data_IF_865197322067
#
_entry.id   IF_865197322067
#
_cell.length_a   1.000
_cell.length_b   1.000
_cell.length_c   1.000
_cell.angle_alpha   90.00
_cell.angle_beta   90.00
_cell.angle_gamma   90.00
#
_symmetry.space_group_name_H-M   'P 1'
#
loop_
_entity.id
_entity.type
_entity.pdbx_description
1 polymer ?
#
# COMPACT_ATOMS: atom_id res chain seq x y z
N UNK A 1 -2.99 0.33 0.83
CA UNK A 1 -1.93 -0.75 1.84
C UNK A 1 -2.47 -2.11 1.97
N UNK A 2 -1.35 -3.05 1.94
CA UNK A 2 -1.95 -4.57 1.74
C UNK A 2 -2.41 -5.09 3.53
N UNK A 3 -2.69 -5.78 3.19
CA UNK A 3 -3.48 -6.73 4.38
C UNK A 3 -2.30 -6.43 5.61
N UNK A 4 -1.29 -7.21 5.25
CA UNK A 4 -0.15 -7.58 6.54
C UNK A 4 0.11 -6.23 7.50
N UNK A 5 0.27 -5.02 6.39
CA UNK A 5 0.77 -3.62 6.51
C UNK A 5 -0.35 -3.37 7.68
N UNK A 6 -1.83 -3.21 7.02
CA UNK A 6 -3.11 -2.65 7.36
C UNK A 6 -3.16 -3.52 9.35
N UNK A 7 -3.25 -4.91 9.12
CA UNK A 7 -3.23 -5.53 10.55
C UNK A 7 -2.22 -4.92 11.42
N UNK A 8 -1.05 -5.42 11.09
CA UNK A 8 0.39 -4.28 11.81
C UNK A 8 -0.11 -2.92 12.55
N UNK A 9 -0.86 -2.15 11.87
CA UNK A 9 -1.31 -0.99 11.86
C UNK A 9 -2.28 -0.79 13.49
N UNK A 10 -3.21 -2.07 12.75
CA UNK A 10 -4.46 -2.12 13.66
C UNK A 10 -4.32 -2.73 15.15
N UNK A 11 -2.99 -3.60 14.91
CA UNK A 11 -2.76 -4.17 15.99
C UNK A 11 -1.54 -2.88 17.37
N UNK A 12 -1.15 -1.81 16.31
CA UNK A 12 -0.36 -0.78 17.14
C UNK A 12 -1.21 0.49 17.56
N UNK A 13 -2.82 -0.11 17.43
CA UNK A 13 -3.58 1.35 17.88
C UNK A 13 -4.00 0.72 19.00
N UNK A 14 -3.01 0.52 20.50
CA UNK A 14 -3.02 0.59 21.74
C UNK A 14 -2.20 1.65 22.54
N UNK A 15 -3.01 2.23 23.60
CA UNK A 15 -2.15 2.90 24.63
C UNK A 15 -1.74 4.26 24.05
N UNK A 16 -2.87 4.49 23.23
CA UNK A 16 -2.38 6.09 22.37
C UNK A 16 -3.96 7.07 23.45
N UNK A 17 -3.51 8.22 23.19
CA UNK A 17 -4.47 9.55 24.02
C UNK A 17 -4.94 9.41 22.78
N UNK A 18 -6.39 9.78 22.65
CA UNK A 18 -6.74 10.43 21.68
C UNK A 18 -7.51 11.37 21.63
N UNK A 19 -7.54 12.83 20.66
CA UNK A 19 -7.66 13.51 21.00
C UNK A 19 -9.53 14.08 20.26
N UNK A 20 -9.98 15.02 19.97
CA UNK A 20 -11.02 15.31 19.38
C UNK A 20 -10.59 15.92 18.44
N UNK A 21 -10.15 17.22 18.22
CA UNK A 21 -9.64 18.91 17.23
C UNK A 21 -8.37 17.82 16.55
N UNK A 22 -8.08 17.88 15.34
CA UNK A 22 -7.29 18.00 14.77
C UNK A 22 -5.88 18.92 14.70
N UNK A 23 -4.77 17.99 15.52
CA UNK A 23 -3.44 19.17 15.31
C UNK A 23 -2.74 18.40 14.56
N UNK A 24 -1.58 18.98 14.77
CA UNK A 24 -0.52 18.35 13.58
C UNK A 24 -0.27 16.70 14.40
N UNK A 25 -0.19 16.15 13.62
CA UNK A 25 -0.22 14.52 13.95
C UNK A 25 1.10 14.18 14.98
N UNK A 26 2.54 14.80 15.07
CA UNK A 26 3.31 14.98 15.78
C UNK A 26 3.21 15.21 17.30
N UNK A 27 2.31 15.83 17.26
CA UNK A 27 1.90 16.84 18.56
C UNK A 27 0.84 15.58 19.51
N UNK A 28 -0.54 15.49 18.88
CA UNK A 28 -1.34 14.37 19.64
C UNK A 28 -2.07 13.37 18.01
N UNK A 29 -2.80 12.61 18.83
CA UNK A 29 -3.60 11.41 17.79
C UNK A 29 -5.26 12.27 17.78
N UNK A 30 -5.84 12.54 16.58
CA UNK A 30 -6.73 13.09 16.93
C UNK A 30 -7.87 12.08 16.46
N UNK A 31 -9.39 11.70 16.65
CA UNK A 31 -10.50 10.69 16.00
C UNK A 31 -10.34 10.66 14.44
N UNK A 32 -10.18 12.02 14.11
CA UNK A 32 -10.84 12.16 12.67
C UNK A 32 -9.52 11.70 12.02
N UNK A 33 -8.00 11.38 12.79
CA UNK A 33 -7.33 10.65 11.66
C UNK A 33 -7.01 9.16 11.81
N UNK A 34 -7.60 9.20 13.20
CA UNK A 34 -7.22 7.01 13.66
C UNK A 34 -8.46 6.78 12.48
N UNK A 35 -9.77 8.02 12.30
CA UNK A 35 -10.84 7.29 11.59
C UNK A 35 -11.00 7.25 10.34
N UNK A 36 -10.06 8.24 10.04
CA UNK A 36 -9.69 8.48 8.09
C UNK A 36 -8.28 7.08 8.18
N UNK A 37 -7.77 7.12 8.69
CA UNK A 37 -6.84 5.61 8.74
C UNK A 37 -7.68 4.01 8.97
N UNK A 38 -8.75 3.60 9.27
CA UNK A 38 -9.29 2.39 9.54
C UNK A 38 -10.28 2.21 8.23
N UNK A 39 -10.97 3.67 7.84
CA UNK A 39 -11.85 3.58 7.07
C UNK A 39 -11.27 3.62 5.90
N UNK A 40 -10.01 3.53 5.73
CA UNK A 40 -9.26 3.40 4.46
C UNK A 40 -8.69 2.58 4.08
N UNK A 41 -8.94 1.23 5.19
CA UNK A 41 -8.80 -0.37 5.14
C UNK A 41 -9.41 -1.04 4.00
N UNK A 42 -9.41 -1.25 3.08
CA UNK A 42 -10.33 -2.14 1.91
C UNK A 42 -10.76 -3.74 2.79
N UNK A 43 -9.70 -4.21 3.14
CA UNK A 43 -10.16 -5.84 4.39
C UNK A 43 -11.26 -5.54 5.21
N UNK A 44 -12.30 -5.52 5.48
CA UNK A 44 -13.34 -5.35 5.85
C UNK A 44 -13.16 -5.77 7.57
N UNK A 45 -12.62 -7.05 7.47
CA UNK A 45 -12.34 -7.41 8.67
C UNK A 45 -11.27 -7.17 9.88
N UNK A 46 -10.32 -6.46 9.35
CA UNK A 46 -9.33 -5.57 9.90
C UNK A 46 -9.70 -4.19 10.15
N UNK A 47 -10.57 -3.26 9.18
CA UNK A 47 -10.89 -2.42 9.46
C UNK A 47 -12.25 -2.60 10.53
N UNK A 48 -13.33 -3.57 10.92
CA UNK A 48 -13.84 -3.85 11.80
C UNK A 48 -13.27 -3.95 13.38
N UNK A 49 -12.34 -4.97 13.13
CA UNK A 49 -11.17 -5.04 14.21
C UNK A 49 -10.49 -3.97 14.48
N UNK A 50 -10.50 -2.60 13.83
CA UNK A 50 -9.46 -1.33 13.94
C UNK A 50 -10.57 -0.59 14.44
N UNK A 51 -11.78 -0.64 14.40
CA UNK A 51 -12.93 0.14 14.96
C UNK A 51 -13.08 0.02 16.47
N UNK A 52 -13.32 -1.32 16.95
CA UNK A 52 -13.03 -1.78 18.15
C UNK A 52 -12.13 -1.26 18.58
N UNK A 53 -10.97 -1.32 18.31
CA UNK A 53 -9.53 -0.98 19.32
C UNK A 53 -9.37 0.32 19.45
N UNK A 54 -9.89 1.17 19.03
CA UNK A 54 -10.31 2.68 19.22
C UNK A 54 -10.55 2.43 20.53
N UNK A 55 -11.93 2.27 21.00
CA UNK A 55 -12.41 2.14 22.22
C UNK A 55 -11.72 0.99 23.53
N UNK A 56 -11.41 0.59 22.97
CA UNK A 56 -10.94 -0.59 23.78
C UNK A 56 -9.47 -0.98 24.20
N UNK A 57 -8.83 0.03 23.27
CA UNK A 57 -7.42 -0.18 24.02
C UNK A 57 -6.75 1.31 23.87
N UNK A 58 -7.66 2.26 23.60
CA UNK A 58 -6.79 3.77 23.79
C UNK A 58 -7.77 4.21 24.69
N UNK A 59 -7.15 5.84 25.23
CA UNK A 59 -7.55 6.57 25.98
C UNK A 59 -8.11 7.52 25.21
N UNK A 60 -9.80 7.96 25.30
CA UNK A 60 -10.42 8.96 24.52
C UNK A 60 -10.93 10.18 25.90
N UNK A 61 -9.91 11.29 25.01
CA UNK A 61 -10.36 12.47 26.16
C UNK A 61 -12.06 12.85 26.54
N UNK A 62 -12.63 13.21 27.23
CA UNK A 62 -14.00 13.61 27.00
C UNK A 62 -14.39 14.36 26.26
N UNK A 63 -13.64 15.22 25.53
CA UNK A 63 -14.18 15.80 24.59
C UNK A 63 -14.18 15.00 23.43
N UNK A 64 -13.24 14.14 22.99
CA UNK A 64 -13.25 12.61 22.14
C UNK A 64 -14.71 11.83 22.02
N UNK A 65 -14.39 11.73 23.34
CA UNK A 65 -15.91 10.73 23.47
C UNK A 65 -17.20 11.10 22.74
N UNK A 66 -17.58 12.52 23.49
CA UNK A 66 -18.41 13.61 23.21
C UNK A 66 -18.30 13.57 21.53
N UNK A 67 -17.69 13.33 21.05
CA UNK A 67 -17.54 13.82 19.36
C UNK A 67 -17.40 12.98 18.37
N UNK A 68 -17.27 12.07 19.32
CA UNK A 68 -17.25 10.31 18.58
C UNK A 68 -17.75 9.99 17.21
N UNK A 69 -19.07 10.01 17.52
CA UNK A 69 -19.96 9.46 16.23
C UNK A 69 -19.85 10.68 15.07
N UNK A 70 -19.83 12.16 14.78
CA UNK A 70 -19.45 13.20 13.84
C UNK A 70 -18.06 12.87 13.56
N UNK A 71 -16.70 12.67 14.62
CA UNK A 71 -15.56 12.17 14.12
C UNK A 71 -15.43 11.27 12.96
N UNK A 72 -16.50 10.34 13.61
CA UNK A 72 -16.39 8.58 12.65
C UNK A 72 -16.56 8.68 11.19
N UNK A 73 -17.96 9.83 11.00
CA UNK A 73 -18.89 9.59 9.89
C UNK A 73 -17.83 10.90 9.10
N UNK A 74 -17.29 12.25 9.90
CA UNK A 74 -15.95 12.68 8.87
C UNK A 74 -15.30 11.80 8.54
N UNK A 75 -14.57 10.90 9.41
CA UNK A 75 -13.06 9.98 8.94
C UNK A 75 -13.85 9.41 7.55
N UNK A 76 -14.81 8.89 7.64
CA UNK A 76 -15.24 8.07 6.54
C UNK A 76 -15.42 8.90 5.29
N UNK A 77 -15.88 9.80 5.23
CA UNK A 77 -15.31 11.19 4.20
C UNK A 77 -13.86 11.20 3.39
N UNK A 78 -12.99 10.74 4.23
CA UNK A 78 -11.40 11.26 4.14
C UNK A 78 -10.64 9.94 4.44
N UNK A 79 -11.01 9.47 3.42
CA UNK A 79 -10.09 7.82 3.44
C UNK A 79 -8.61 8.21 3.02
N UNK A 80 -7.94 7.23 4.43
CA UNK A 80 -6.11 7.17 3.93
C UNK A 80 -5.76 6.36 5.12
N UNK A 81 -5.57 5.30 4.57
CA UNK A 81 -5.21 3.85 5.43
C UNK A 81 -3.35 4.33 5.49
N UNK A 82 -3.05 5.26 5.57
CA UNK A 82 -1.32 5.43 5.28
C UNK A 82 -1.27 6.17 6.46
N UNK A 83 -2.24 7.09 6.62
CA UNK A 83 -2.16 8.27 7.79
C UNK A 83 -1.85 7.03 9.29
N UNK A 84 -2.53 5.82 9.47
CA UNK A 84 -2.01 4.68 10.67
C UNK A 84 -0.16 4.75 11.20
N UNK A 85 0.57 4.53 9.76
CA UNK A 85 1.66 4.62 10.09
C UNK A 85 2.61 5.47 10.49
N UNK A 86 1.60 6.91 9.71
CA UNK A 86 2.24 8.09 10.83
C UNK A 86 2.08 8.40 11.90
N UNK A 87 1.00 8.28 12.43
CA UNK A 87 0.38 7.99 14.01
C UNK A 87 1.72 7.47 14.51
N UNK A 88 1.63 5.98 13.94
CA UNK A 88 2.55 4.95 14.50
C UNK A 88 3.92 5.54 14.64
N UNK A 89 4.50 5.82 14.33
CA UNK A 89 5.95 6.30 14.06
C UNK A 89 5.69 7.78 14.89
N UNK A 90 4.86 8.54 15.06
CA UNK A 90 5.52 8.83 16.37
C UNK A 90 4.83 9.24 17.62
N UNK A 91 4.03 8.05 17.78
CA UNK A 91 3.17 8.21 18.84
C UNK A 91 2.97 6.91 19.51
N UNK A 92 3.87 6.10 18.40
CA UNK A 92 4.07 4.08 19.03
C UNK A 92 5.65 4.01 18.49
N UNK A 93 6.60 4.80 18.15
CA UNK A 93 7.93 4.81 17.90
C UNK A 93 8.37 3.30 17.86
N UNK A 94 8.34 2.64 18.88
CA UNK A 94 9.03 1.41 18.94
C UNK A 94 8.57 0.75 18.12
N UNK A 95 6.64 0.16 17.98
CA UNK A 95 6.44 -0.71 17.16
C UNK A 95 6.36 -0.26 15.76
N UNK A 96 6.79 0.68 15.30
CA UNK A 96 6.73 1.36 14.09
C UNK A 96 8.02 0.69 13.43
N UNK A 97 9.17 1.23 13.97
CA UNK A 97 10.35 0.74 14.17
C UNK A 97 10.78 -0.48 13.86
N UNK A 98 10.52 -1.55 15.09
CA UNK A 98 10.57 -2.74 15.19
C UNK A 98 9.92 -3.66 13.89
N UNK A 99 8.48 -2.93 13.59
CA UNK A 99 7.76 -3.88 13.14
C UNK A 99 6.88 -3.36 11.59
N UNK A 100 6.67 -2.55 11.72
CA UNK A 100 6.45 -1.67 10.07
C UNK A 100 6.77 -1.10 9.78
N UNK A 101 8.04 -0.45 9.78
CA UNK A 101 9.33 0.23 9.17
C UNK A 101 10.09 -1.30 8.14
N UNK A 102 9.92 -2.40 8.83
CA UNK A 102 10.77 -3.25 7.54
C UNK A 102 9.82 -3.98 6.90
N UNK A 103 8.05 -3.83 7.14
CA UNK A 103 7.09 -4.39 6.35
C UNK A 103 7.60 -3.29 4.91
N UNK A 104 7.40 -1.93 5.57
CA UNK A 104 6.88 -1.22 4.23
C UNK A 104 8.15 -0.91 3.56
N UNK A 105 9.73 -1.68 4.06
CA UNK A 105 10.56 -1.64 3.04
C UNK A 105 10.53 -2.99 2.04
N UNK A 106 10.18 -4.13 2.86
CA UNK A 106 9.73 -5.24 2.10
C UNK A 106 8.91 -4.99 1.30
N UNK A 107 7.60 -4.48 1.13
CA UNK A 107 6.49 -4.47 0.63
C UNK A 107 7.25 -3.36 -1.05
N UNK A 108 8.10 -2.10 -0.58
CA UNK A 108 8.47 -1.40 -1.86
C UNK A 108 9.55 -2.36 -2.76
N UNK A 109 10.07 -2.98 -2.10
CA UNK A 109 11.20 -4.58 -3.19
C UNK A 109 10.29 -5.13 -3.91
N UNK A 110 8.93 -5.86 -3.06
CA UNK A 110 8.13 -6.54 -4.01
C UNK A 110 7.48 -5.95 -5.04
N UNK A 111 6.75 -4.74 -4.70
CA UNK A 111 6.36 -4.17 -5.80
C UNK A 111 7.67 -3.42 -7.14
N UNK A 112 8.50 -3.39 -6.77
CA UNK A 112 9.40 -2.90 -8.06
C UNK A 112 9.93 -4.73 -8.40
N UNK A 113 9.93 -5.58 -7.84
CA UNK A 113 10.27 -6.70 -8.94
C UNK A 113 8.91 -6.93 -9.19
N UNK A 114 7.27 -6.80 -8.52
CA UNK A 114 6.92 -7.15 -9.69
C UNK A 114 6.78 -6.27 -10.72
N UNK A 115 6.89 -4.75 -10.59
CA UNK A 115 6.57 -3.78 -11.98
C UNK A 115 8.07 -4.59 -13.05
N UNK A 116 9.10 -5.12 -12.57
CA UNK A 116 10.07 -5.78 -13.43
C UNK A 116 9.70 -7.09 -13.94
N UNK A 117 9.21 -7.96 -13.50
CA UNK A 117 8.29 -9.23 -14.00
C UNK A 117 6.90 -8.75 -15.05
N UNK A 118 6.39 -7.50 -14.79
CA UNK A 118 5.13 -7.48 -15.98
C UNK A 118 5.25 -6.68 -16.75
N UNK A 119 6.94 -5.73 -16.78
CA UNK A 119 7.45 -5.43 -17.91
C UNK A 119 7.79 -5.95 -18.77
N UNK A 120 8.63 -7.62 -18.50
CA UNK A 120 9.31 -8.18 -18.84
C UNK A 120 8.30 -9.34 -19.93
N UNK A 121 7.34 -9.72 -19.00
CA UNK A 121 5.89 -10.51 -19.69
C UNK A 121 5.60 -9.72 -21.18
N UNK A 122 5.34 -8.03 -20.76
CA UNK A 122 4.73 -7.33 -22.25
C UNK A 122 5.68 -7.67 -23.03
N UNK A 123 7.25 -7.75 -23.27
CA UNK A 123 8.19 -7.79 -23.65
C UNK A 123 8.18 -9.03 -24.94
N UNK A 124 7.21 -8.45 -26.12
CA UNK A 124 7.43 -9.20 -27.43
C UNK A 124 8.71 -9.78 -27.90
N UNK A 125 9.14 -11.02 -27.47
CA UNK A 125 10.25 -11.30 -27.63
C UNK A 125 10.91 -11.87 -29.32
N UNK A 126 11.11 -11.02 -29.81
CA UNK A 126 11.83 -11.11 -30.99
C UNK A 126 13.12 -12.31 -31.72
N UNK A 127 12.53 -13.82 -31.76
CA UNK A 127 13.63 -14.02 -31.72
C UNK A 127 14.79 -14.09 -32.55
N UNK A 128 15.79 -13.66 -32.46
CA UNK A 128 17.33 -13.45 -33.77
C UNK A 128 17.71 -14.47 -33.59
N UNK A 129 17.84 -15.05 -34.79
CA UNK A 129 19.13 -16.26 -34.77
C UNK A 129 19.87 -15.91 -34.95
N UNK A 130 21.74 -15.48 -34.13
CA UNK A 130 22.62 -14.85 -34.98
C UNK A 130 23.26 -15.89 -35.33
N UNK A 131 22.87 -16.90 -35.38
CA UNK A 131 23.93 -17.68 -35.90
C UNK A 131 23.00 -18.76 -37.65
N UNK A 132 21.39 -17.47 -38.09
CA UNK A 132 21.29 -17.71 -39.18
C UNK A 132 21.93 -17.19 -40.29
N UNK A 133 22.24 -17.83 -41.48
CA UNK A 133 23.59 -17.05 -42.54
C UNK A 133 22.68 -16.13 -42.84
N UNK A 134 23.44 -15.04 -43.38
CA UNK A 134 23.56 -13.79 -43.59
C UNK A 134 24.01 -13.75 -44.75
N UNK A 135 24.49 -14.66 -45.62
CA UNK A 135 24.79 -14.47 -46.74
C UNK A 135 24.05 -13.80 -48.07
N UNK A 136 24.04 -12.97 -48.93
CA UNK A 136 23.48 -12.75 -50.41
C UNK A 136 22.48 -13.53 -50.48
N UNK A 137 23.25 -15.04 -50.76
CA UNK A 137 22.80 -16.07 -51.30
C UNK A 137 21.34 -16.40 -50.25
N UNK A 138 21.42 -16.31 -49.18
CA UNK A 138 20.65 -16.90 -48.52
C UNK A 138 19.54 -15.49 -47.97
N UNK A 139 19.80 -14.64 -48.03
CA UNK A 139 18.69 -13.44 -48.34
C UNK A 139 17.73 -13.61 -49.09
N UNK A 140 18.69 -13.53 -50.82
CA UNK A 140 17.79 -14.12 -51.61
C UNK A 140 16.48 -15.01 -51.73
N UNK A 141 17.41 -16.45 -50.82
CA UNK A 141 16.79 -17.40 -51.18
C UNK A 141 15.60 -17.52 -49.88
N UNK A 142 15.62 -16.53 -48.87
CA UNK A 142 14.51 -16.65 -47.96
C UNK A 142 13.55 -15.53 -48.70
N UNK A 143 13.66 -14.54 -49.45
CA UNK A 143 12.78 -13.49 -49.95
C UNK A 143 11.75 -14.45 -50.80
N UNK A 144 12.72 -15.47 -51.97
CA UNK A 144 12.11 -16.05 -53.35
C UNK A 144 11.18 -17.30 -52.46
N UNK A 145 11.29 -18.02 -51.39
CA UNK A 145 10.58 -18.36 -50.43
C UNK A 145 9.74 -17.80 -49.41
N UNK A 146 8.98 -16.58 -49.35
CA UNK A 146 7.90 -16.03 -49.04
C UNK A 146 8.36 -15.79 -47.65
N UNK A 147 9.82 -15.99 -47.10
CA UNK A 147 9.83 -15.59 -45.36
C UNK A 147 9.39 -14.31 -44.84
N UNK A 148 9.51 -13.19 -45.99
CA UNK A 148 9.79 -11.75 -45.67
C UNK A 148 8.46 -11.63 -46.17
N UNK A 149 7.59 -12.07 -46.18
CA UNK A 149 6.01 -11.44 -46.18
C UNK A 149 5.50 -11.02 -45.48
N UNK A 150 5.09 -9.39 -45.53
CA UNK A 150 4.59 -8.44 -44.02
C UNK A 150 3.26 -9.23 -43.96
N UNK A 151 2.74 -9.78 -42.69
CA UNK A 151 1.37 -9.99 -42.31
C UNK A 151 0.65 -8.54 -42.44
N UNK A 152 -0.19 -8.06 -43.29
CA UNK A 152 -1.24 -7.25 -42.81
C UNK A 152 -2.24 -7.83 -42.17
#
# INVERSE_FOLDING_TARGET
>A
MNDEIAQTCVNGLKNLEIHNYPQPINMEVSLLSVFSGIYGIANEQIRAEGMKNIRQYNKLTPNAEKNYGEASFNGERKLNPWILTKILRYHNKDHYEQTIKPLLKQNYEVKKQQKISDTVQQIEKHEIDLKDPFTLIDVSSKALNGKYENKL
#
